data_IF_140178736923
#
_entry.id   IF_140178736923
#
_cell.length_a   1.000
_cell.length_b   1.000
_cell.length_c   1.000
_cell.angle_alpha   90.00
_cell.angle_beta   90.00
_cell.angle_gamma   90.00
#
_symmetry.space_group_name_H-M   'P 1'
#
loop_
_entity.id
_entity.type
_entity.pdbx_description
1 polymer ?
#
# COMPACT_ATOMS: atom_id res chain seq x y z
N UNK A 1 0.19 -0.01 52.78
CA UNK A 1 0.32 0.96 51.61
C UNK A 1 -0.44 1.49 50.45
N UNK A 2 -0.86 2.58 50.79
CA UNK A 2 -1.64 3.11 49.94
C UNK A 2 -0.83 3.45 48.82
N UNK A 3 -0.96 2.65 47.45
CA UNK A 3 -1.01 3.13 46.15
C UNK A 3 -0.95 4.60 45.50
N UNK A 4 -0.54 5.28 46.32
CA UNK A 4 -1.11 6.81 45.49
C UNK A 4 -1.47 6.45 43.97
N UNK A 5 -2.67 6.82 43.48
CA UNK A 5 -2.86 7.23 42.41
C UNK A 5 -2.28 8.29 41.33
N UNK A 6 -1.06 8.32 41.09
CA UNK A 6 0.05 9.38 40.93
C UNK A 6 -0.06 9.59 38.85
N UNK A 7 -0.53 10.68 38.62
CA UNK A 7 -0.79 10.62 36.77
C UNK A 7 0.25 11.56 36.76
N UNK A 8 0.83 10.98 35.76
CA UNK A 8 2.09 11.92 34.87
C UNK A 8 1.83 12.40 33.30
N UNK A 9 2.07 13.74 33.49
CA UNK A 9 1.60 13.58 32.01
C UNK A 9 3.30 15.03 31.87
N UNK A 10 3.49 14.37 30.55
CA UNK A 10 4.98 14.61 29.74
C UNK A 10 4.92 15.60 28.60
N UNK A 11 5.31 16.24 28.58
CA UNK A 11 5.66 17.28 27.50
C UNK A 11 7.13 17.00 26.36
N UNK A 12 7.09 16.84 25.43
CA UNK A 12 8.60 16.80 25.13
C UNK A 12 8.69 16.54 23.35
N UNK A 13 9.99 17.13 22.66
CA UNK A 13 10.01 16.96 21.43
C UNK A 13 10.94 16.16 21.29
N UNK A 14 11.63 15.43 22.48
CA UNK A 14 12.63 14.29 22.18
C UNK A 14 12.40 12.64 21.70
N UNK A 15 12.52 12.56 20.65
CA UNK A 15 12.66 11.50 19.47
C UNK A 15 12.96 10.13 20.67
N UNK A 16 14.20 10.45 21.50
CA UNK A 16 14.32 9.53 22.34
C UNK A 16 13.24 9.40 23.38
N UNK A 17 13.07 9.86 23.91
CA UNK A 17 11.70 9.74 24.54
C UNK A 17 10.49 9.08 24.44
N UNK A 18 10.46 10.06 23.09
CA UNK A 18 8.77 9.13 22.48
C UNK A 18 8.79 7.89 21.79
N UNK A 19 10.24 7.45 21.22
CA UNK A 19 10.22 6.34 20.98
C UNK A 19 10.55 5.09 22.42
N UNK A 20 10.65 5.26 23.84
CA UNK A 20 10.18 4.84 24.60
C UNK A 20 9.12 4.80 25.55
N UNK A 21 8.18 5.25 25.04
CA UNK A 21 6.38 5.31 25.04
C UNK A 21 6.01 4.50 24.60
N UNK A 22 5.16 3.86 25.09
CA UNK A 22 3.80 2.61 24.84
C UNK A 22 3.17 3.85 23.71
N UNK A 23 2.60 3.35 22.41
CA UNK A 23 1.73 4.16 21.55
C UNK A 23 0.86 4.63 22.04
N UNK A 24 0.10 3.41 22.66
CA UNK A 24 -1.12 4.03 22.84
C UNK A 24 -1.33 4.93 24.45
N UNK A 25 -0.45 5.31 24.78
CA UNK A 25 -0.27 6.18 25.94
C UNK A 25 0.26 7.68 25.49
N UNK A 26 0.63 7.89 23.92
CA UNK A 26 1.34 8.82 23.01
C UNK A 26 0.16 9.95 22.79
N UNK A 27 0.15 10.70 22.79
CA UNK A 27 -0.57 11.84 22.70
C UNK A 27 -0.03 13.49 21.48
N UNK A 28 -0.17 12.77 20.61
CA UNK A 28 0.58 14.76 19.49
C UNK A 28 -0.28 15.34 19.12
N UNK A 29 0.92 16.22 19.52
CA UNK A 29 0.16 17.57 19.56
C UNK A 29 0.91 18.17 18.31
N UNK A 30 0.04 18.91 17.22
CA UNK A 30 0.41 19.48 15.85
C UNK A 30 -0.89 20.08 14.96
N UNK A 31 -0.40 21.42 14.77
CA UNK A 31 -1.32 22.61 14.13
C UNK A 31 -2.86 22.76 15.12
N UNK A 32 -2.07 23.59 16.04
CA UNK A 32 -3.30 23.45 17.34
C UNK A 32 -4.51 22.49 17.32
N UNK A 33 -3.91 20.80 17.26
CA UNK A 33 -4.86 19.70 16.93
C UNK A 33 -4.55 18.87 18.00
N UNK A 34 -4.94 18.16 18.61
CA UNK A 34 -5.04 17.12 19.74
C UNK A 34 -4.80 15.68 18.72
N UNK A 35 -4.00 14.49 18.88
CA UNK A 35 -3.94 13.57 18.06
C UNK A 35 -3.83 12.40 19.02
N UNK A 36 -4.22 11.57 19.97
CA UNK A 36 -4.30 10.28 20.61
C UNK A 36 -3.78 8.94 19.96
N UNK A 37 -2.73 8.62 19.85
CA UNK A 37 -2.40 7.31 19.39
C UNK A 37 -2.96 6.12 19.37
N UNK A 38 -3.95 6.21 20.75
CA UNK A 38 -5.04 5.01 21.52
C UNK A 38 -5.71 4.04 20.34
N UNK A 39 -6.05 2.99 20.61
CA UNK A 39 -7.13 2.37 19.30
C UNK A 39 -8.32 2.42 19.03
N UNK A 40 -8.70 3.90 20.03
CA UNK A 40 -10.04 4.57 19.68
C UNK A 40 -10.06 5.83 18.67
N UNK A 41 -8.77 5.60 18.20
CA UNK A 41 -8.43 7.30 17.74
C UNK A 41 -7.66 6.70 16.30
N UNK A 42 -7.30 5.68 15.91
CA UNK A 42 -6.54 5.08 14.80
C UNK A 42 -7.60 4.03 14.87
N UNK A 43 -6.47 3.84 12.99
CA UNK A 43 -7.00 2.49 12.42
C UNK A 43 -6.09 1.45 12.98
N UNK A 44 -5.06 1.35 13.95
CA UNK A 44 -4.16 0.51 14.41
C UNK A 44 -4.70 -0.93 14.56
N UNK A 45 -4.82 -2.05 14.51
CA UNK A 45 -5.17 -3.55 14.98
C UNK A 45 -4.17 -3.66 16.50
N UNK A 46 -4.94 -4.14 17.40
CA UNK A 46 -3.75 -4.61 18.45
C UNK A 46 -2.04 -5.56 17.94
N UNK A 47 -2.04 -6.09 16.91
CA UNK A 47 -1.13 -6.51 16.45
C UNK A 47 0.01 -5.49 16.16
N UNK A 48 -0.33 -4.54 15.53
CA UNK A 48 0.21 -3.24 15.30
C UNK A 48 0.91 -2.55 16.37
N UNK A 49 -0.05 -2.63 17.39
CA UNK A 49 0.71 -1.95 18.60
C UNK A 49 1.81 -2.49 18.66
N UNK A 50 1.61 -4.33 19.34
CA UNK A 50 3.05 -4.62 19.64
C UNK A 50 4.15 -4.96 18.73
N UNK A 51 3.63 -4.98 17.38
CA UNK A 51 4.99 -4.73 16.39
C UNK A 51 5.71 -3.37 16.40
N UNK A 52 4.90 -2.48 16.70
CA UNK A 52 5.23 -1.13 16.25
C UNK A 52 6.58 -0.86 17.97
N UNK A 53 5.84 -0.98 19.09
CA UNK A 53 6.43 -1.61 20.38
C UNK A 53 7.69 -1.98 19.94
N UNK A 54 8.13 -2.57 19.19
CA UNK A 54 9.03 -3.53 19.22
C UNK A 54 10.50 -2.39 18.00
N UNK A 55 9.52 -2.19 17.20
CA UNK A 55 10.42 -1.37 15.58
C UNK A 55 10.12 -0.32 15.69
N UNK A 56 9.62 0.63 16.65
CA UNK A 56 9.77 1.92 16.64
C UNK A 56 10.79 2.41 17.67
N UNK A 57 12.02 2.51 16.90
CA UNK A 57 12.97 3.42 17.62
C UNK A 57 12.90 4.90 17.50
N UNK A 58 14.48 5.51 17.97
CA UNK A 58 14.55 6.83 17.97
C UNK A 58 14.96 7.00 16.24
N UNK A 59 15.35 6.64 15.63
CA UNK A 59 15.02 6.51 14.36
C UNK A 59 13.57 7.02 13.53
N UNK A 60 13.13 6.07 13.50
CA UNK A 60 11.18 6.02 13.24
C UNK A 60 10.44 6.78 13.83
N UNK A 61 11.02 7.51 15.29
CA UNK A 61 10.19 8.25 16.14
C UNK A 61 9.89 9.42 15.54
N UNK A 62 10.97 10.28 14.64
CA UNK A 62 11.34 11.22 13.92
C UNK A 62 9.72 11.37 13.23
N UNK A 63 9.11 10.28 12.65
CA UNK A 63 8.11 10.03 12.25
C UNK A 63 6.80 10.97 12.90
N UNK A 64 6.57 11.52 14.00
CA UNK A 64 5.82 12.38 14.84
C UNK A 64 6.24 13.68 14.68
N UNK A 65 6.93 14.38 14.10
CA UNK A 65 7.91 15.38 14.37
C UNK A 65 8.01 15.87 13.47
N UNK A 66 8.01 15.72 11.72
CA UNK A 66 8.12 15.74 10.64
C UNK A 66 6.67 16.61 10.33
N UNK A 67 7.50 17.53 9.43
CA UNK A 67 6.25 18.01 8.38
C UNK A 67 5.50 17.37 7.55
N UNK A 68 6.09 16.58 6.96
CA UNK A 68 6.32 15.62 5.68
C UNK A 68 6.74 14.13 5.90
N UNK A 69 6.35 13.29 5.76
CA UNK A 69 7.05 11.94 6.05
C UNK A 69 7.21 10.99 4.38
N UNK A 70 7.99 10.71 4.26
CA UNK A 70 8.37 9.70 3.03
C UNK A 70 8.73 8.14 3.98
N UNK A 71 8.13 7.42 3.61
CA UNK A 71 8.20 5.52 4.08
C UNK A 71 9.01 4.94 3.16
N UNK A 72 10.25 4.20 3.52
CA UNK A 72 10.76 3.29 2.40
C UNK A 72 10.85 2.24 2.53
N UNK A 73 10.91 0.75 1.84
CA UNK A 73 11.55 -0.62 2.47
C UNK A 73 12.94 -0.71 2.98
N UNK A 74 13.85 0.13 2.44
CA UNK A 74 14.87 -0.57 2.08
C UNK A 74 16.14 0.91 2.76
N UNK A 75 17.14 0.50 2.20
CA UNK A 75 17.94 1.45 2.35
C UNK A 75 18.87 2.10 1.37
N UNK A 76 18.56 1.45 0.39
CA UNK A 76 18.55 1.82 -1.05
C UNK A 76 17.72 2.88 -1.36
N UNK A 77 16.29 3.24 -0.83
CA UNK A 77 15.74 4.60 -0.86
C UNK A 77 15.73 5.01 -0.17
N UNK A 78 16.18 4.91 1.50
CA UNK A 78 16.84 5.85 1.69
C UNK A 78 17.72 6.72 1.69
N UNK A 79 18.92 6.28 1.24
CA UNK A 79 19.95 6.85 0.64
C UNK A 79 19.54 7.73 -1.21
N UNK A 80 19.13 7.04 -1.93
CA UNK A 80 18.80 7.87 -3.20
C UNK A 80 17.86 8.68 -3.56
N UNK A 81 16.58 8.73 -2.11
CA UNK A 81 15.67 9.52 -2.51
C UNK A 81 15.92 10.78 -1.88
N UNK A 82 16.60 11.47 -1.11
CA UNK A 82 17.31 12.33 -0.69
C UNK A 82 18.32 12.56 -1.87
N UNK A 83 19.21 12.07 -2.53
CA UNK A 83 19.85 12.28 -3.08
C UNK A 83 19.11 12.92 -4.69
N UNK A 84 18.12 12.06 -5.15
CA UNK A 84 17.23 12.91 -6.10
C UNK A 84 16.34 14.23 -5.79
N UNK A 85 16.07 14.14 -4.25
CA UNK A 85 15.49 15.55 -4.32
C UNK A 85 16.15 16.23 -3.72
N UNK A 86 18.07 16.26 -3.73
CA UNK A 86 18.78 17.48 -4.01
C UNK A 86 19.36 17.82 -5.27
N UNK A 87 19.52 16.91 -6.30
CA UNK A 87 19.73 17.19 -7.74
C UNK A 87 17.85 17.89 -8.20
N UNK A 88 16.59 17.52 -7.53
CA UNK A 88 15.86 18.01 -8.49
C UNK A 88 15.55 19.71 -7.91
N UNK A 89 16.59 20.26 -6.79
CA UNK A 89 16.78 21.33 -5.75
C UNK A 89 15.52 21.66 -5.00
N UNK A 90 14.92 20.24 -4.69
CA UNK A 90 14.03 20.14 -3.45
C UNK A 90 14.41 19.41 -1.98
N UNK A 91 15.33 19.83 -1.55
CA UNK A 91 16.29 18.96 -0.47
C UNK A 91 15.27 18.61 0.46
N UNK A 92 15.05 17.66 1.00
CA UNK A 92 13.78 17.47 2.09
C UNK A 92 13.82 18.16 3.31
N UNK A 93 15.36 18.45 4.05
CA UNK A 93 15.51 18.71 5.31
C UNK A 93 14.97 20.72 5.04
N UNK A 94 15.12 21.20 4.22
CA UNK A 94 14.74 22.82 3.66
C UNK A 94 13.06 22.29 3.99
N UNK A 95 12.12 21.39 4.25
CA UNK A 95 10.95 21.37 3.48
C UNK A 95 10.34 20.97 4.89
N UNK A 96 11.63 20.30 5.81
CA UNK A 96 11.10 19.64 6.81
C UNK A 96 10.40 18.18 6.90
N UNK A 97 10.96 17.72 5.65
CA UNK A 97 10.41 16.25 5.41
C UNK A 97 11.46 15.17 5.80
N UNK A 98 11.00 14.15 6.54
CA UNK A 98 11.94 13.19 7.21
C UNK A 98 11.75 11.56 6.41
N UNK A 99 12.84 10.90 6.08
CA UNK A 99 12.67 10.11 5.14
C UNK A 99 12.94 8.93 6.53
N UNK A 100 11.88 7.55 6.29
CA UNK A 100 11.94 6.96 7.76
C UNK A 100 11.67 5.22 6.89
N UNK A 101 12.96 4.40 7.05
CA UNK A 101 12.93 2.63 6.56
C UNK A 101 12.34 2.20 7.43
N UNK A 102 11.03 1.66 6.82
CA UNK A 102 10.03 0.92 7.83
C UNK A 102 10.61 -0.58 7.75
N UNK A 103 11.27 -1.18 6.88
CA UNK A 103 11.87 -2.48 6.56
C UNK A 103 11.20 -3.15 5.72
N UNK A 104 10.89 -4.08 4.49
CA UNK A 104 10.07 -4.36 3.92
C UNK A 104 8.19 -3.67 4.02
N UNK A 105 7.47 -4.60 3.64
CA UNK A 105 5.95 -4.30 3.49
C UNK A 105 5.03 -3.74 5.09
N UNK A 106 6.63 -3.56 6.32
CA UNK A 106 5.87 -3.13 7.16
C UNK A 106 4.86 -1.42 6.89
N UNK A 107 5.36 -1.05 6.34
CA UNK A 107 5.10 0.17 5.83
C UNK A 107 3.33 0.31 6.17
N UNK A 108 2.25 -1.00 5.41
CA UNK A 108 0.96 -0.74 6.34
C UNK A 108 0.78 -0.26 8.06
N UNK A 109 1.34 -1.12 8.58
CA UNK A 109 1.39 -0.69 10.26
C UNK A 109 1.79 0.60 10.64
N UNK A 110 2.89 1.53 10.08
CA UNK A 110 3.06 2.66 10.14
C UNK A 110 2.18 3.60 9.33
N UNK A 111 1.45 3.31 8.45
CA UNK A 111 0.29 3.93 7.97
C UNK A 111 -0.98 4.12 8.85
N UNK A 112 -1.18 2.96 9.51
CA UNK A 112 -2.33 3.38 10.23
C UNK A 112 -2.21 3.85 11.51
N UNK A 113 -0.53 4.37 11.52
CA UNK A 113 -0.49 5.28 13.08
C UNK A 113 -1.53 6.65 12.73
N UNK A 114 -1.44 6.84 11.08
CA UNK A 114 -2.02 8.19 10.60
C UNK A 114 -3.65 8.33 10.17
N UNK A 115 -4.27 6.79 9.75
CA UNK A 115 -5.02 6.58 9.83
C UNK A 115 -6.07 6.78 10.90
N UNK A 116 -7.26 7.24 10.89
CA UNK A 116 -7.77 7.73 11.94
C UNK A 116 -9.42 7.29 11.77
N UNK A 117 -9.69 7.23 12.83
CA UNK A 117 -11.12 6.48 13.19
C UNK A 117 -12.09 7.88 13.86
N UNK A 118 -11.73 8.83 13.83
CA UNK A 118 -12.23 10.14 14.62
C UNK A 118 -12.24 11.02 13.06
N UNK A 119 -11.97 10.54 12.42
CA UNK A 119 -12.33 11.46 10.57
C UNK A 119 -11.11 12.58 10.74
N UNK A 120 -10.26 12.65 11.69
CA UNK A 120 -8.99 14.03 11.92
C UNK A 120 -8.17 13.82 11.16
N UNK A 121 -7.71 15.01 10.47
CA UNK A 121 -6.53 14.40 9.50
C UNK A 121 -5.02 15.41 9.93
N UNK A 122 -4.26 14.66 10.38
CA UNK A 122 -2.70 15.11 10.92
C UNK A 122 -2.39 15.84 10.02
N UNK A 123 -2.62 16.63 8.73
CA UNK A 123 -2.56 17.40 8.43
C UNK A 123 -1.19 17.53 7.42
N UNK A 124 -0.19 16.27 7.88
CA UNK A 124 0.70 15.53 7.15
C UNK A 124 1.32 14.86 5.86
N UNK A 125 1.33 15.20 4.92
CA UNK A 125 1.65 14.72 3.69
C UNK A 125 2.32 13.46 3.89
N UNK A 126 1.95 12.16 3.60
CA UNK A 126 2.76 10.82 3.92
C UNK A 126 3.16 10.40 2.41
N UNK A 127 4.06 10.35 2.11
CA UNK A 127 4.88 9.19 0.77
C UNK A 127 5.17 7.71 1.11
N UNK A 128 4.63 6.49 0.70
CA UNK A 128 5.34 5.50 0.69
C UNK A 128 5.73 5.18 -0.79
N UNK A 129 6.80 4.86 -0.33
CA UNK A 129 7.71 4.46 -1.66
C UNK A 129 7.84 2.63 -1.48
N UNK A 130 7.23 2.25 -2.09
CA UNK A 130 6.94 0.64 -1.90
C UNK A 130 7.35 -0.17 -3.47
N UNK A 131 7.73 -1.27 -4.17
CA UNK A 131 8.32 -2.58 -4.37
C UNK A 131 7.03 -2.52 -5.12
N UNK A 132 6.68 -2.65 -6.67
CA UNK A 132 5.40 -3.58 -6.96
C UNK A 132 5.30 -5.28 -7.12
N UNK A 133 6.19 -5.58 -6.80
CA UNK A 133 7.24 -7.40 -6.66
C UNK A 133 6.48 -8.00 -7.82
N UNK A 134 6.09 -7.46 -9.36
CA UNK A 134 5.78 -8.52 -10.61
C UNK A 134 7.03 -8.37 -11.05
N UNK A 135 7.83 -9.29 -11.26
CA UNK A 135 9.05 -9.89 -12.08
C UNK A 135 8.71 -9.65 -13.80
N UNK A 136 9.79 -8.87 -14.24
CA UNK A 136 9.47 -8.61 -15.51
C UNK A 136 9.91 -10.13 -16.49
N UNK A 137 9.23 -9.98 -17.48
CA UNK A 137 9.29 -11.22 -18.41
C UNK A 137 10.75 -11.56 -18.71
N UNK A 138 12.13 -11.09 -18.32
CA UNK A 138 12.90 -11.45 -19.09
C UNK A 138 13.72 -12.61 -17.59
N UNK A 139 13.26 -11.98 -16.44
CA UNK A 139 13.91 -13.38 -15.33
C UNK A 139 13.27 -14.25 -15.25
N UNK A 140 12.27 -14.48 -16.11
CA UNK A 140 11.85 -16.20 -16.50
C UNK A 140 12.33 -16.60 -17.29
N UNK A 141 13.73 -15.99 -18.55
CA UNK A 141 13.37 -16.55 -19.67
C UNK A 141 15.02 -17.28 -19.58
N UNK A 142 15.72 -17.48 -18.57
CA UNK A 142 16.56 -18.61 -18.22
C UNK A 142 16.39 -19.89 -17.65
N UNK A 143 14.67 -20.38 -18.13
CA UNK A 143 14.55 -21.36 -17.84
C UNK A 143 14.34 -22.21 -16.75
N UNK A 144 15.33 -21.23 -15.43
CA UNK A 144 15.16 -21.55 -14.20
C UNK A 144 14.13 -21.37 -13.27
N UNK A 145 13.11 -20.78 -14.10
CA UNK A 145 12.29 -19.85 -13.15
C UNK A 145 11.04 -20.50 -13.28
N UNK A 146 10.36 -20.28 -12.33
CA UNK A 146 8.82 -21.08 -12.92
C UNK A 146 7.95 -19.96 -13.31
N UNK A 147 7.61 -20.06 -14.58
CA UNK A 147 6.64 -19.46 -15.15
C UNK A 147 5.22 -19.51 -14.05
N UNK A 148 4.78 -20.27 -13.97
CA UNK A 148 3.46 -20.55 -13.48
C UNK A 148 3.17 -19.20 -11.92
N UNK A 149 4.48 -19.17 -11.07
CA UNK A 149 4.15 -18.36 -9.99
C UNK A 149 3.31 -17.03 -10.36
N UNK A 150 3.14 -16.42 -11.17
CA UNK A 150 2.77 -15.02 -11.45
C UNK A 150 1.15 -15.65 -11.93
N UNK A 151 0.82 -16.52 -12.45
CA UNK A 151 -0.53 -17.35 -12.46
C UNK A 151 -1.21 -17.86 -11.32
N UNK A 152 -0.25 -18.32 -10.36
CA UNK A 152 -1.25 -18.70 -9.33
C UNK A 152 -1.56 -17.12 -8.45
N UNK A 153 -0.49 -15.95 -8.84
CA UNK A 153 -0.65 -15.02 -8.01
C UNK A 153 -2.53 -14.64 -8.78
N UNK A 154 -3.07 -14.67 -9.82
CA UNK A 154 -4.03 -14.07 -9.95
C UNK A 154 -4.93 -15.18 -9.90
N UNK A 155 -4.88 -16.66 -9.72
CA UNK A 155 -6.02 -17.22 -9.44
C UNK A 155 -6.20 -17.06 -7.79
N UNK A 156 -4.95 -17.15 -7.09
CA UNK A 156 -5.45 -16.91 -5.61
C UNK A 156 -5.92 -16.08 -5.01
N UNK A 157 -5.49 -14.68 -5.32
CA UNK A 157 -5.73 -13.03 -5.29
C UNK A 157 -7.28 -12.09 -5.95
N UNK A 158 -6.82 -12.20 -7.35
CA UNK A 158 -7.23 -11.70 -8.16
C UNK A 158 -8.72 -12.23 -8.95
N UNK A 159 -8.72 -13.34 -8.98
CA UNK A 159 -9.80 -13.95 -9.25
C UNK A 159 -10.77 -14.47 -8.31
N UNK A 160 -10.39 -14.18 -7.32
CA UNK A 160 -11.63 -14.74 -6.37
C UNK A 160 -12.35 -13.17 -5.76
N UNK A 161 -11.02 -11.93 -5.84
CA UNK A 161 -11.45 -10.86 -5.73
C UNK A 161 -12.36 -10.24 -6.41
N UNK A 162 -12.39 -10.79 -7.89
CA UNK A 162 -13.26 -10.18 -9.19
C UNK A 162 -14.34 -10.90 -9.15
N UNK A 163 -14.87 -11.90 -8.51
CA UNK A 163 -15.77 -12.67 -8.66
C UNK A 163 -16.69 -12.45 -7.68
N UNK A 164 -15.76 -12.03 -6.11
CA UNK A 164 -17.06 -11.46 -5.20
C UNK A 164 -17.87 -10.16 -5.29
N UNK A 165 -16.57 -9.09 -6.10
CA UNK A 165 -17.21 -7.46 -6.78
C UNK A 165 -18.97 -8.45 -8.03
N UNK A 166 -18.50 -9.05 -8.52
CA UNK A 166 -19.27 -9.45 -9.43
C UNK A 166 -20.72 -10.23 -8.94
N UNK A 167 -20.19 -10.71 -7.49
CA UNK A 167 -21.30 -11.44 -6.76
C UNK A 167 -22.15 -10.77 -6.16
N UNK A 168 -21.65 -9.27 -5.32
CA UNK A 168 -22.01 -8.59 -4.57
C UNK A 168 -22.75 -7.58 -5.14
N UNK A 169 -22.59 -7.51 -6.73
CA UNK A 169 -23.85 -6.89 -7.60
C UNK A 169 -24.85 -8.16 -8.21
N UNK A 170 -25.12 -8.30 -7.36
CA UNK A 170 -26.12 -9.95 -7.30
C UNK A 170 -26.99 -10.04 -8.28
N UNK A 171 -26.45 -10.90 -8.97
CA UNK A 171 -27.19 -12.10 -10.25
C UNK A 171 -28.34 -12.96 -9.24
N UNK A 172 -27.93 -13.14 -7.94
CA UNK A 172 -28.70 -13.36 -6.92
C UNK A 172 -30.32 -12.46 -6.74
N UNK A 173 -30.26 -11.08 -6.36
CA UNK A 173 -31.10 -10.11 -6.29
C UNK A 173 -31.79 -10.01 -7.40
N UNK A 174 -30.80 -10.10 -8.90
CA UNK A 174 -31.33 -9.78 -10.06
C UNK A 174 -32.30 -11.06 -10.75
N UNK A 175 -31.82 -12.52 -10.40
CA UNK A 175 -32.66 -13.74 -10.73
C UNK A 175 -34.06 -13.63 -11.26
N UNK A 176 -35.09 -12.48 -10.56
CA UNK A 176 -36.12 -11.94 -10.98
C UNK A 176 -36.49 -11.48 -12.07
N UNK A 177 -35.25 -10.81 -12.19
CA UNK A 177 -35.55 -9.41 -13.39
C UNK A 177 -34.50 -10.37 -15.10
N UNK A 178 -33.37 -11.90 -14.69
CA UNK A 178 -32.73 -11.87 -15.83
C UNK A 178 -32.72 -13.48 -15.76
N UNK A 179 -33.44 -14.07 -16.59
CA UNK A 179 -33.36 -15.52 -16.98
C UNK A 179 -32.32 -16.58 -16.87
N UNK A 180 -31.00 -15.96 -17.08
CA UNK A 180 -29.70 -16.33 -16.44
C UNK A 180 -28.33 -15.22 -16.27
N UNK A 181 -27.76 -15.92 -16.00
CA UNK A 181 -25.77 -15.31 -15.57
C UNK A 181 -25.61 -14.93 -17.29
N UNK A 182 -25.80 -15.42 -18.19
CA UNK A 182 -25.21 -14.83 -19.98
C UNK A 182 -26.54 -13.41 -19.89
N UNK A 183 -27.78 -13.67 -19.52
CA UNK A 183 -28.32 -12.27 -19.98
C UNK A 183 -28.34 -11.22 -18.79
N UNK A 184 -28.14 -11.51 -17.66
CA UNK A 184 -27.42 -10.58 -16.95
C UNK A 184 -25.63 -10.06 -17.41
N UNK A 185 -25.34 -10.79 -17.36
CA UNK A 185 -23.82 -10.49 -18.26
C UNK A 185 -24.32 -9.08 -19.71
N UNK A 186 -24.85 -10.26 -20.17
CA UNK A 186 -25.24 -9.01 -21.37
C UNK A 186 -26.37 -7.46 -21.32
N UNK A 187 -26.98 -7.78 -20.29
CA UNK A 187 -27.14 -6.59 -20.23
C UNK A 187 -26.33 -5.44 -19.65
N UNK A 188 -25.52 -5.93 -18.59
CA UNK A 188 -24.38 -5.02 -18.19
C UNK A 188 -23.86 -4.84 -19.23
N UNK A 189 -23.47 -5.38 -20.06
CA UNK A 189 -22.77 -4.74 -21.43
C UNK A 189 -23.20 -3.58 -22.54
N UNK A 190 -24.90 -4.32 -22.63
CA UNK A 190 -25.90 -3.48 -23.08
C UNK A 190 -25.49 -1.79 -22.27
N UNK A 191 -26.05 -1.77 -21.02
CA UNK A 191 -26.51 -0.51 -20.29
C UNK A 191 -25.03 0.45 -20.17
N UNK A 192 -24.07 -0.10 -20.32
CA UNK A 192 -22.96 0.57 -20.55
C UNK A 192 -22.71 1.64 -18.53
N UNK A 193 -23.28 0.56 -17.68
CA UNK A 193 -22.86 0.71 -16.26
C UNK A 193 -21.66 0.62 -16.16
N UNK A 194 -20.78 1.70 -16.29
CA UNK A 194 -19.31 1.76 -16.69
C UNK A 194 -18.31 0.91 -16.20
N UNK A 195 -18.83 0.41 -15.16
CA UNK A 195 -17.53 -0.02 -14.39
C UNK A 195 -17.66 -1.63 -14.48
N UNK A 196 -18.47 -2.36 -14.71
CA UNK A 196 -18.44 -4.22 -15.33
C UNK A 196 -18.19 -4.79 -16.23
N UNK A 197 -17.97 -4.36 -17.49
CA UNK A 197 -18.01 -4.45 -18.86
C UNK A 197 -16.25 -4.63 -18.82
N UNK A 198 -15.39 -4.02 -18.01
CA UNK A 198 -14.03 -4.09 -17.69
C UNK A 198 -13.95 -5.28 -16.83
N UNK A 199 -14.41 -5.53 -16.08
CA UNK A 199 -14.25 -6.68 -14.86
C UNK A 199 -14.74 -8.08 -15.66
N UNK A 200 -15.62 -8.29 -16.16
CA UNK A 200 -15.91 -8.90 -16.75
C UNK A 200 -15.67 -9.47 -18.15
N UNK A 201 -14.55 -8.77 -18.57
CA UNK A 201 -12.97 -9.02 -19.91
C UNK A 201 -12.13 -9.39 -18.96
N UNK A 202 -12.00 -8.78 -17.78
CA UNK A 202 -10.63 -9.00 -17.18
C UNK A 202 -10.83 -10.70 -16.12
N UNK A 203 -11.91 -11.33 -15.59
CA UNK A 203 -12.44 -12.12 -14.84
C UNK A 203 -12.40 -13.43 -16.57
N UNK A 204 -13.16 -12.90 -17.66
CA UNK A 204 -12.89 -14.00 -18.55
C UNK A 204 -11.64 -14.07 -19.10
N UNK A 205 -10.76 -13.45 -19.36
CA UNK A 205 -9.20 -13.38 -19.95
C UNK A 205 -9.02 -14.27 -19.07
N UNK A 206 -8.87 -13.89 -17.47
CA UNK A 206 -8.17 -14.71 -16.32
C UNK A 206 -8.58 -16.42 -16.72
N UNK A 207 -9.99 -16.51 -16.76
CA UNK A 207 -10.30 -17.88 -16.82
C UNK A 207 -9.91 -18.68 -17.80
N UNK A 208 -9.55 -17.59 -18.79
CA UNK A 208 -9.26 -18.58 -20.22
C UNK A 208 -7.50 -19.14 -19.72
N UNK A 209 -6.84 -17.68 -19.53
CA UNK A 209 -5.30 -18.18 -19.14
C UNK A 209 -5.11 -19.17 -17.70
N UNK A 210 -5.96 -19.21 -16.86
CA UNK A 210 -6.09 -20.34 -16.07
C UNK A 210 -6.56 -21.96 -16.30
N UNK A 211 -7.78 -21.78 -17.28
CA UNK A 211 -7.60 -23.18 -17.46
C UNK A 211 -6.86 -23.37 -18.54
N UNK A 212 -5.89 -22.84 -19.07
CA UNK A 212 -5.12 -23.47 -19.98
C UNK A 212 -3.97 -23.05 -19.41
N UNK A 213 -3.34 -23.01 -18.04
CA UNK A 213 -2.38 -22.61 -17.42
C UNK A 213 -0.58 -23.64 -18.04
N UNK A 214 -1.30 -24.42 -18.53
CA UNK A 214 -0.48 -25.27 -18.67
C UNK A 214 0.57 -24.90 -20.31
N UNK A 215 -0.69 -24.64 -20.78
CA UNK A 215 -0.44 -23.91 -22.70
C UNK A 215 -0.58 -22.61 -22.74
N UNK A 216 -1.07 -21.85 -22.28
CA UNK A 216 -0.66 -20.00 -22.45
C UNK A 216 0.55 -19.88 -22.18
N UNK A 217 2.24 -19.70 -22.55
CA UNK A 217 3.37 -18.97 -21.89
C UNK A 217 2.72 -17.66 -21.20
N UNK A 218 3.46 -17.27 -20.32
CA UNK A 218 4.10 -16.32 -19.57
C UNK A 218 4.12 -15.15 -20.54
N UNK A 219 3.83 -14.08 -20.70
CA UNK A 219 3.71 -12.77 -21.79
C UNK A 219 3.24 -11.64 -20.99
N UNK A 220 3.68 -10.75 -21.52
CA UNK A 220 3.77 -9.05 -21.31
C UNK A 220 2.20 -8.69 -20.73
N UNK A 221 1.42 -9.08 -21.52
CA UNK A 221 -0.24 -8.90 -21.43
C UNK A 221 -0.66 -9.78 -20.00
N UNK A 222 -0.15 -10.72 -19.48
CA UNK A 222 -0.30 -11.23 -18.51
C UNK A 222 -0.03 -10.59 -17.11
N UNK A 223 1.28 -10.00 -17.78
CA UNK A 223 2.45 -9.26 -16.69
C UNK A 223 1.57 -7.95 -16.27
N UNK A 224 1.13 -7.05 -17.74
CA UNK A 224 0.35 -6.02 -17.47
C UNK A 224 -0.73 -6.13 -16.78
N UNK A 225 -1.62 -7.30 -16.80
CA UNK A 225 -2.53 -7.21 -15.90
C UNK A 225 -2.44 -7.46 -14.24
N UNK A 226 -1.60 -7.91 -14.19
CA UNK A 226 -1.08 -8.06 -12.69
C UNK A 226 -0.56 -7.04 -12.21
N UNK A 227 0.17 -6.72 -12.78
CA UNK A 227 0.59 -5.03 -12.47
C UNK A 227 -0.28 -4.06 -12.46
N UNK A 228 -1.24 -3.79 -13.02
CA UNK A 228 -2.37 -3.19 -12.82
C UNK A 228 -2.89 -3.24 -11.41
N UNK A 229 -3.60 -4.76 -11.58
CA UNK A 229 -4.37 -4.75 -10.32
C UNK A 229 -3.81 -5.25 -8.87
N UNK A 230 -2.49 -5.30 -8.99
CA UNK A 230 -1.87 -4.92 -7.81
C UNK A 230 -1.55 -3.74 -7.19
N UNK A 231 -1.44 -3.04 -8.45
CA UNK A 231 -1.37 -1.31 -8.48
C UNK A 231 -2.26 -0.93 -7.45
N UNK A 232 -3.61 -1.27 -7.98
CA UNK A 232 -5.06 -0.98 -7.49
C UNK A 232 -4.97 -0.95 -6.13
N UNK A 233 -4.98 -2.25 -6.27
CA UNK A 233 -4.89 -2.67 -4.59
C UNK A 233 -4.02 -2.76 -3.81
N UNK A 234 -3.33 -1.80 -4.05
CA UNK A 234 -1.98 -1.57 -2.54
C UNK A 234 -2.37 0.01 -2.67
N UNK A 235 -2.98 0.38 -3.82
CA UNK A 235 -3.14 1.99 -3.70
C UNK A 235 -4.72 2.06 -2.52
N UNK A 236 -5.60 1.18 -3.18
CA UNK A 236 -6.67 0.94 -2.19
C UNK A 236 -6.25 1.04 -0.62
N UNK A 237 -5.94 0.18 -0.36
CA UNK A 237 -5.38 -0.76 0.81
C UNK A 237 -4.67 0.27 1.97
N UNK A 238 -3.53 1.32 1.28
CA UNK A 238 -2.58 2.62 1.99
C UNK A 238 -3.03 3.94 1.70
N UNK A 239 -3.63 4.40 0.30
CA UNK A 239 -4.13 5.70 -0.09
C UNK A 239 -5.40 6.04 1.01
N UNK A 240 -5.31 7.27 1.50
CA UNK A 240 -6.17 8.16 2.69
C UNK A 240 -5.67 9.84 2.84
N UNK A 241 -6.63 10.07 2.02
CA UNK A 241 -6.39 11.63 2.24
C UNK A 241 -4.91 12.02 1.79
N UNK A 242 -3.87 12.59 2.69
CA UNK A 242 -2.87 13.14 2.50
C UNK A 242 -1.54 12.05 2.61
N UNK A 243 -2.34 10.88 2.66
CA UNK A 243 -1.68 9.43 2.43
C UNK A 243 -1.33 8.79 1.36
N UNK A 244 -0.19 8.78 0.44
CA UNK A 244 -0.22 8.25 -0.81
C UNK A 244 0.89 7.42 -1.18
N UNK A 245 0.54 6.11 -1.84
CA UNK A 245 1.54 5.20 -2.40
C UNK A 245 2.44 4.94 -3.53
N UNK A 246 3.18 4.90 -4.00
CA UNK A 246 4.63 5.54 -5.36
C UNK A 246 5.09 3.99 -5.56
N UNK A 247 4.64 3.50 -6.52
CA UNK A 247 4.60 1.85 -6.94
C UNK A 247 5.54 2.53 -7.92
N UNK A 248 7.00 1.55 -8.38
CA UNK A 248 7.92 1.27 -9.70
C UNK A 248 6.26 0.86 -10.63
N UNK A 249 6.48 1.19 -12.09
CA UNK A 249 5.81 0.90 -12.71
C UNK A 249 6.02 -0.80 -13.23
N UNK A 250 7.10 -1.68 -13.56
CA UNK A 250 7.31 -2.77 -13.65
C UNK A 250 7.70 -3.66 -12.24
N UNK A 251 8.79 -3.68 -11.88
CA UNK A 251 8.97 -4.73 -10.48
C UNK A 251 9.74 -3.86 -9.22
N UNK A 252 11.03 -2.91 -9.30
CA UNK A 252 11.46 -2.55 -8.23
C UNK A 252 11.70 -1.87 -8.53
N UNK A 253 12.06 -0.20 -7.71
CA UNK A 253 12.38 0.97 -7.86
C UNK A 253 13.89 1.21 -8.88
N UNK A 254 15.02 0.25 -8.19
CA UNK A 254 16.36 0.10 -8.81
C UNK A 254 15.80 -0.60 -10.38
N UNK A 255 15.28 -1.53 -10.39
CA UNK A 255 14.64 -1.63 -12.18
C UNK A 255 14.87 -0.81 -12.85
N UNK A 256 13.05 0.00 -12.52
CA UNK A 256 13.05 1.17 -13.15
C UNK A 256 13.79 2.15 -13.56
N UNK A 257 14.69 2.57 -12.32
CA UNK A 257 16.20 3.66 -12.44
C UNK A 257 16.38 2.76 -13.63
N UNK A 258 17.04 1.61 -13.71
CA UNK A 258 18.00 1.22 -14.63
C UNK A 258 17.31 1.24 -16.02
N UNK A 259 16.21 0.79 -16.38
CA UNK A 259 15.19 0.88 -17.78
C UNK A 259 15.10 2.50 -17.42
N UNK A 260 15.25 3.15 -17.10
CA UNK A 260 14.61 5.14 -17.13
C UNK A 260 16.47 5.53 -18.25
N UNK A 261 16.45 6.42 -18.41
CA UNK A 261 17.12 7.47 -19.29
C UNK A 261 18.62 8.12 -18.23
N UNK A 262 18.17 7.40 -17.10
CA UNK A 262 19.16 7.84 -16.08
C UNK A 262 20.48 7.17 -16.49
N UNK A 263 20.86 6.51 -16.91
CA UNK A 263 21.46 4.98 -16.64
C UNK A 263 22.30 5.42 -18.26
N UNK A 264 22.40 6.85 -18.57
CA UNK A 264 22.72 6.80 -19.79
C UNK A 264 23.89 8.52 -19.41
N UNK A 265 23.49 9.08 -18.12
CA UNK A 265 24.87 10.39 -17.67
C UNK A 265 25.78 9.70 -16.45
#
# INVERSE_FOLDING_TARGET
>A
SQQMNEQFILTTHSITLASKIRLDNLIVLKGNKVFPMSKEYTMMKPADYKFLERFLDATKANLFFAKGLIMVEGDAENLLVPAIADVMDKPLNKYGVSIVNVGSTAYKRYVNIFKRQDNKSFGMPIAVISDLDVRALEYYDDGSKDRKTPKYWLKDNLLPALTAITTEVNYAAMTSVFSSETAFENEIRANKTANFAPIISTINQLKTVLTEENKTPLNEDILAIIREEKTKRLETETNNGLIKIFLPKEWTLEYDIARSGLFRL
#
